data_IF_771753364035
#
_entry.id   IF_771753364035
#
_cell.length_a   1.000
_cell.length_b   1.000
_cell.length_c   1.000
_cell.angle_alpha   90.00
_cell.angle_beta   90.00
_cell.angle_gamma   90.00
#
_symmetry.space_group_name_H-M   'P 1'
#
loop_
_entity.id
_entity.type
_entity.pdbx_description
1 polymer ?
#
# COMPACT_ATOMS: atom_id res chain seq x y z
N UNK A 1 -6.56 -17.77 0.81
CA UNK A 1 -6.23 -16.69 0.49
C UNK A 1 -6.28 -15.20 1.66
N UNK A 2 -5.43 -15.16 2.16
CA UNK A 2 -5.43 -14.37 3.43
C UNK A 2 -6.50 -13.06 2.79
N UNK A 3 -8.07 -13.38 3.64
CA UNK A 3 -8.99 -11.90 3.75
C UNK A 3 -7.64 -10.84 4.93
N UNK A 4 -8.35 -9.57 4.72
CA UNK A 4 -7.08 -8.21 5.20
C UNK A 4 -7.39 -8.64 6.49
N UNK A 5 -6.19 -8.96 7.64
CA UNK A 5 -6.72 -8.53 8.93
C UNK A 5 -7.00 -7.84 9.40
N UNK A 6 -8.55 -8.42 10.05
CA UNK A 6 -9.66 -7.28 9.78
C UNK A 6 -9.26 -6.84 11.44
N UNK A 7 -9.07 -7.37 12.38
CA UNK A 7 -8.70 -7.18 13.84
C UNK A 7 -7.01 -6.45 13.65
N UNK A 8 -6.18 -6.89 13.01
CA UNK A 8 -4.94 -5.55 12.39
C UNK A 8 -5.55 -4.27 12.02
N UNK A 9 -6.47 -4.11 10.97
CA UNK A 9 -6.86 -3.09 10.72
C UNK A 9 -7.89 -2.29 11.69
N UNK A 10 -8.33 -2.89 12.49
CA UNK A 10 -9.06 -2.38 13.68
C UNK A 10 -8.17 -1.73 15.03
N UNK A 11 -7.04 -2.43 14.87
CA UNK A 11 -5.89 -2.35 16.09
C UNK A 11 -5.24 -0.53 14.95
N UNK A 12 -4.95 -0.95 14.46
CA UNK A 12 -4.30 0.35 13.45
C UNK A 12 -5.20 1.29 13.05
N UNK A 13 -6.49 1.32 13.44
CA UNK A 13 -7.42 2.65 13.50
C UNK A 13 -7.48 3.06 15.22
N UNK A 14 -7.57 1.76 15.87
CA UNK A 14 -7.87 2.37 17.30
C UNK A 14 -6.40 3.13 18.00
N UNK A 15 -5.22 2.76 17.61
CA UNK A 15 -3.78 2.92 17.87
C UNK A 15 -3.32 4.19 17.67
N UNK A 16 -3.39 4.45 15.68
CA UNK A 16 -3.27 5.69 15.46
C UNK A 16 -3.78 7.05 15.67
N UNK A 17 -4.94 6.68 16.39
CA UNK A 17 -5.98 7.50 16.70
C UNK A 17 -6.81 8.04 15.94
N UNK A 18 -7.20 7.07 15.15
CA UNK A 18 -7.58 7.70 13.24
C UNK A 18 -9.14 7.63 13.49
N UNK A 19 -10.55 8.10 13.56
CA UNK A 19 -11.53 8.41 13.17
C UNK A 19 -11.31 9.59 12.24
N UNK A 20 -10.47 10.46 12.54
CA UNK A 20 -10.77 11.64 11.78
C UNK A 20 -10.37 11.81 10.36
N UNK A 21 -8.53 10.97 10.21
CA UNK A 21 -8.33 10.85 9.42
C UNK A 21 -8.82 10.08 7.90
N UNK A 22 -9.24 8.95 8.25
CA UNK A 22 -9.97 8.26 7.73
C UNK A 22 -11.44 8.61 7.14
N UNK A 23 -11.89 9.88 8.10
CA UNK A 23 -12.93 10.53 7.84
C UNK A 23 -13.13 11.45 6.60
N UNK A 24 -11.77 11.73 6.54
CA UNK A 24 -11.15 13.17 5.45
C UNK A 24 -11.04 12.53 4.22
N UNK A 25 -10.68 10.58 4.34
CA UNK A 25 -10.70 10.33 3.22
C UNK A 25 -11.96 9.13 2.29
N UNK A 26 -13.10 9.45 3.22
CA UNK A 26 -14.41 8.73 3.35
C UNK A 26 -15.35 9.12 2.14
N UNK A 27 -15.12 10.47 1.70
CA UNK A 27 -15.46 10.90 0.53
C UNK A 27 -14.96 10.81 -0.76
N UNK A 28 -13.74 10.54 -0.68
CA UNK A 28 -13.00 10.09 -1.89
C UNK A 28 -13.28 8.59 -2.23
N UNK A 29 -12.91 8.40 -3.52
CA UNK A 29 -12.75 7.51 -4.75
C UNK A 29 -11.88 7.12 -5.41
N UNK A 30 -11.76 5.63 -5.70
CA UNK A 30 -10.66 4.75 -6.48
C UNK A 30 -9.28 4.88 -5.50
N UNK A 31 -8.10 5.14 -6.27
CA UNK A 31 -6.49 5.86 -5.49
C UNK A 31 -6.32 5.70 -4.68
N UNK A 32 -7.24 7.52 -4.72
CA UNK A 32 -7.43 8.39 -3.42
C UNK A 32 -7.87 7.66 -2.23
N UNK A 33 -8.91 7.58 -2.32
CA UNK A 33 -9.43 6.78 -0.71
C UNK A 33 -8.60 5.22 -0.36
N UNK A 34 -8.31 4.58 -1.06
CA UNK A 34 -7.28 3.51 -1.12
C UNK A 34 -5.79 3.93 -0.32
N UNK A 35 -5.32 5.19 -0.79
CA UNK A 35 -4.54 5.47 -0.64
C UNK A 35 -4.52 6.50 1.25
N UNK A 36 -5.71 6.51 1.55
CA UNK A 36 -5.91 6.94 2.57
C UNK A 36 -6.15 5.93 3.24
N UNK A 37 -6.74 4.60 3.45
CA UNK A 37 -6.15 3.26 4.01
C UNK A 37 -5.33 3.03 3.71
N UNK A 38 -4.37 2.69 3.55
CA UNK A 38 -2.91 2.46 3.67
C UNK A 38 -2.32 3.54 4.26
N UNK A 39 -2.16 4.77 4.30
CA UNK A 39 -2.04 5.43 5.44
C UNK A 39 -1.98 5.24 6.89
N UNK A 40 -3.46 4.48 7.01
CA UNK A 40 -3.27 4.01 8.40
C UNK A 40 -2.88 3.16 8.34
N UNK A 41 -2.96 1.92 7.79
CA UNK A 41 -2.17 0.98 8.11
C UNK A 41 -0.66 0.50 8.40
N UNK A 42 -0.05 1.96 7.25
CA UNK A 42 1.48 2.37 7.40
C UNK A 42 1.73 3.47 9.24
N UNK A 43 0.23 4.05 10.01
CA UNK A 43 0.68 4.64 10.96
C UNK A 43 0.67 3.47 11.84
N UNK A 44 0.33 2.04 11.55
CA UNK A 44 0.00 1.01 12.77
C UNK A 44 1.78 0.46 12.84
N UNK A 45 2.13 0.73 14.78
CA UNK A 45 3.34 -0.03 14.73
C UNK A 45 3.71 -0.89 14.47
N UNK A 46 3.13 -1.92 13.79
CA UNK A 46 3.48 -3.37 12.94
C UNK A 46 2.96 -3.76 11.83
N UNK A 47 3.12 -2.10 11.12
CA UNK A 47 2.55 -2.12 9.89
C UNK A 47 3.51 -2.71 8.70
N UNK A 48 4.93 -3.23 8.63
CA UNK A 48 5.84 -4.58 8.14
C UNK A 48 5.16 -6.06 8.48
N UNK A 49 4.41 -6.23 9.35
CA UNK A 49 3.08 -7.52 9.64
C UNK A 49 2.39 -7.30 8.58
N UNK A 50 1.53 -5.91 8.86
CA UNK A 50 0.04 -6.46 8.19
C UNK A 50 0.07 -5.71 7.14
N UNK A 51 0.78 -5.70 6.44
CA UNK A 51 0.72 -5.13 4.82
C UNK A 51 2.06 -5.63 4.40
N UNK A 52 3.26 -6.03 4.96
CA UNK A 52 4.08 -6.85 4.14
C UNK A 52 4.26 -8.32 4.39
N UNK A 53 3.53 -9.13 5.50
CA UNK A 53 3.73 -10.35 6.09
C UNK A 53 4.91 -10.11 6.28
N UNK A 54 5.72 -9.21 7.17
CA UNK A 54 7.00 -9.71 7.64
C UNK A 54 8.32 -9.68 6.70
N UNK A 55 7.63 -9.29 5.30
CA UNK A 55 8.61 -9.71 4.52
C UNK A 55 9.75 -8.58 4.60
N UNK A 56 9.70 -7.10 5.13
CA UNK A 56 10.16 -6.41 5.41
C UNK A 56 10.61 -5.68 6.40
N UNK A 57 11.41 -5.34 7.09
CA UNK A 57 12.12 -4.74 7.99
C UNK A 57 11.20 -3.76 8.87
N UNK A 58 11.10 -3.66 10.30
CA UNK A 58 10.84 -2.19 10.48
C UNK A 58 10.10 -1.21 10.30
N UNK A 59 9.14 -0.61 9.48
CA UNK A 59 8.96 0.96 8.77
C UNK A 59 9.38 1.64 10.20
N UNK A 60 10.34 2.66 9.92
CA UNK A 60 11.02 4.15 11.03
C UNK A 60 10.95 4.65 10.16
N UNK A 61 10.25 5.21 8.53
CA UNK A 61 9.77 6.56 8.33
C UNK A 61 8.86 6.46 6.74
N UNK A 62 7.88 6.79 6.74
CA UNK A 62 6.94 6.86 5.93
C UNK A 62 6.97 8.63 5.15
N UNK A 63 6.83 8.43 4.21
CA UNK A 63 6.69 9.72 3.02
C UNK A 63 5.49 9.17 2.00
N UNK A 64 4.48 9.85 1.90
CA UNK A 64 3.57 9.64 1.07
C UNK A 64 3.94 10.64 0.16
N UNK A 65 3.61 10.32 -1.02
CA UNK A 65 3.29 11.16 -2.51
C UNK A 65 5.08 12.17 -2.14
N UNK A 66 5.87 11.27 -2.58
CA UNK A 66 7.14 11.72 -2.23
C UNK A 66 8.02 12.14 -3.46
N UNK A 67 8.80 13.05 -3.72
CA UNK A 67 8.95 13.54 -5.52
C UNK A 67 10.36 13.01 -5.96
N UNK A 68 10.09 12.14 -7.16
CA UNK A 68 11.66 11.93 -7.60
C UNK A 68 11.22 12.88 -8.83
N UNK A 69 13.14 12.69 -9.63
CA UNK A 69 12.99 13.81 -10.81
C UNK A 69 12.06 13.65 -11.93
N UNK A 70 11.14 12.35 -12.16
CA UNK A 70 10.25 12.09 -13.16
C UNK A 70 9.04 11.71 -12.97
N UNK A 71 8.88 11.85 -11.98
CA UNK A 71 7.35 11.56 -10.97
C UNK A 71 7.51 11.75 -9.42
N UNK A 72 6.10 10.92 -8.70
CA UNK A 72 6.09 10.95 -7.54
C UNK A 72 6.14 9.78 -7.21
N UNK A 73 6.27 9.38 -5.96
CA UNK A 73 5.81 7.73 -5.29
C UNK A 73 4.92 7.98 -4.54
N UNK A 74 3.99 7.02 -4.42
CA UNK A 74 2.83 6.62 -3.64
C UNK A 74 3.08 6.91 -2.22
N UNK A 75 3.99 6.03 -1.86
CA UNK A 75 4.90 5.57 -0.61
C UNK A 75 6.17 5.40 -0.39
N UNK A 76 7.12 6.28 -0.09
CA UNK A 76 8.39 5.63 -0.19
C UNK A 76 8.61 5.32 1.70
N UNK A 77 9.43 4.16 1.75
CA UNK A 77 9.36 3.53 3.33
C UNK A 77 10.85 3.61 3.48
N UNK A 78 11.35 3.81 4.32
CA UNK A 78 12.30 4.05 5.34
C UNK A 78 12.47 2.37 5.98
N UNK A 79 13.43 1.68 5.98
CA UNK A 79 13.20 0.87 7.42
C UNK A 79 14.38 0.62 8.26
N UNK A 80 14.15 0.49 9.42
CA UNK A 80 15.35 0.30 10.27
C UNK A 80 16.78 -0.70 9.84
N UNK A 81 16.79 -1.78 9.15
CA UNK A 81 17.68 -2.12 8.69
C UNK A 81 18.46 -0.74 7.55
N UNK A 82 18.52 -0.58 7.40
CA UNK A 82 18.65 0.68 6.10
C UNK A 82 18.18 0.20 4.82
N UNK A 83 17.51 -0.89 4.42
CA UNK A 83 16.54 -0.39 3.75
C UNK A 83 15.63 0.58 3.18
N UNK A 84 15.08 0.43 1.93
CA UNK A 84 14.10 0.95 1.88
C UNK A 84 12.71 0.18 0.47
N UNK A 85 11.46 0.62 0.77
CA UNK A 85 10.58 0.32 0.01
C UNK A 85 9.92 1.60 -0.73
N UNK A 86 10.20 1.30 -2.01
CA UNK A 86 9.11 2.02 -3.19
C UNK A 86 7.97 1.13 -3.68
N UNK A 87 6.58 2.49 -3.20
CA UNK A 87 5.46 1.44 -3.36
C UNK A 87 4.79 2.44 -4.41
N UNK A 88 4.26 1.51 -5.22
CA UNK A 88 2.84 2.12 -6.39
C UNK A 88 1.57 1.48 -5.60
N UNK A 89 0.37 2.10 -5.94
CA UNK A 89 -0.88 1.76 -5.54
C UNK A 89 -1.71 2.02 -6.83
N UNK A 90 -2.66 1.05 -6.98
CA UNK A 90 -3.47 0.66 -8.26
C UNK A 90 -4.57 0.21 -7.63
N UNK A 91 -5.69 1.07 -8.18
CA UNK A 91 -6.94 0.04 -7.76
C UNK A 91 -7.48 -0.66 -9.28
N UNK A 92 -7.42 -1.87 -8.73
CA UNK A 92 -7.70 -3.56 -9.58
C UNK A 92 -9.34 -2.82 -10.46
N UNK A 93 -9.86 -1.89 -9.75
CA UNK A 93 -10.87 -1.95 -10.79
C UNK A 93 -10.94 -1.18 -11.95
N UNK A 94 -9.91 -0.79 -12.39
CA UNK A 94 -9.66 -0.08 -13.30
C UNK A 94 -8.92 -0.98 -14.34
N UNK A 95 -8.61 -2.26 -13.92
CA UNK A 95 -8.64 -3.19 -14.80
C UNK A 95 -7.11 -4.00 -15.02
N UNK A 96 -6.80 -4.85 -15.35
CA UNK A 96 -5.48 -5.86 -15.32
C UNK A 96 -4.36 -4.80 -15.89
N UNK A 97 -4.77 -4.10 -17.06
CA UNK A 97 -3.56 -3.63 -17.63
C UNK A 97 -2.97 -2.37 -16.64
N UNK A 98 -4.03 -1.77 -16.27
CA UNK A 98 -4.09 -0.19 -15.26
C UNK A 98 -3.20 -0.73 -13.94
N UNK A 99 -3.10 -2.17 -13.65
CA UNK A 99 -2.48 -2.35 -12.51
C UNK A 99 -1.18 -2.84 -13.20
N UNK A 100 -0.93 -3.24 -13.97
CA UNK A 100 0.17 -3.93 -14.66
C UNK A 100 1.34 -2.58 -15.24
N UNK A 101 0.75 -1.64 -15.38
CA UNK A 101 1.62 -0.38 -15.50
C UNK A 101 2.05 0.17 -14.43
N UNK A 102 1.61 0.06 -13.26
CA UNK A 102 2.01 0.07 -12.07
C UNK A 102 3.71 -0.73 -11.81
N UNK A 103 3.67 -1.72 -12.44
CA UNK A 103 5.52 -2.51 -12.50
C UNK A 103 6.77 -1.47 -12.96
N UNK A 104 5.99 -1.15 -14.24
CA UNK A 104 6.58 -0.12 -14.76
C UNK A 104 7.17 1.38 -14.23
N UNK A 105 6.19 1.65 -13.40
CA UNK A 105 6.17 3.30 -12.23
C UNK A 105 6.90 2.80 -10.92
N UNK A 106 6.84 1.71 -10.36
CA UNK A 106 7.68 1.25 -9.31
C UNK A 106 9.36 0.90 -9.60
N UNK A 107 9.31 0.59 -11.15
CA UNK A 107 10.14 -0.30 -10.93
C UNK A 107 11.54 1.86 -11.51
N UNK A 108 10.70 2.21 -12.69
CA UNK A 108 11.09 3.57 -12.63
C UNK A 108 11.69 4.74 -11.56
N UNK A 109 10.74 4.32 -10.82
CA UNK A 109 11.28 5.15 -9.67
C UNK A 109 11.98 4.60 -8.68
N UNK A 110 12.12 3.33 -8.26
CA UNK A 110 13.11 2.64 -7.66
C UNK A 110 14.41 2.69 -8.33
N UNK A 111 14.91 2.90 -9.55
CA UNK A 111 15.99 3.49 -10.34
C UNK A 111 16.36 4.59 -10.05
N UNK A 112 15.56 5.93 -10.06
CA UNK A 112 15.68 7.30 -9.18
C UNK A 112 16.15 7.22 -8.18
N UNK A 113 15.44 6.67 -7.19
CA UNK A 113 16.36 6.49 -6.01
C UNK A 113 17.62 5.81 -5.73
N UNK A 114 17.73 4.81 -6.14
CA UNK A 114 19.11 4.36 -6.20
C UNK A 114 20.14 5.23 -6.81
N UNK A 115 19.80 5.80 -7.88
CA UNK A 115 20.66 7.03 -8.76
C UNK A 115 21.45 8.08 -7.49
N UNK A 116 20.32 8.33 -6.66
CA UNK A 116 20.26 9.57 -5.55
C UNK A 116 21.38 9.52 -4.72
N UNK A 117 22.41 8.06 -4.80
CA UNK A 117 23.35 8.10 -3.76
C UNK A 117 22.85 8.35 -2.31
N UNK A 118 21.86 7.65 -2.19
CA UNK A 118 20.58 7.70 -0.26
C UNK A 118 21.83 6.84 0.41
N UNK A 119 22.76 6.45 0.48
CA UNK A 119 23.51 5.23 1.37
C UNK A 119 22.53 4.47 1.94
N UNK A 120 21.45 4.40 0.66
CA UNK A 120 19.67 2.78 1.20
C UNK A 120 21.00 1.24 0.69
N UNK A 121 20.90 0.70 2.20
CA UNK A 121 21.69 -0.55 1.69
C UNK A 121 21.17 -1.92 0.57
N UNK A 122 19.63 -1.41 0.54
CA UNK A 122 18.66 -2.04 -0.62
C UNK A 122 17.78 -1.25 -1.06
N UNK A 123 16.97 -1.25 -2.02
CA UNK A 123 15.65 -0.67 -2.40
C UNK A 123 14.57 -2.12 -3.03
N UNK A 124 13.47 -2.45 -2.66
CA UNK A 124 12.30 -2.73 -2.69
C UNK A 124 11.60 -2.29 -3.17
N UNK A 125 10.85 -2.60 -5.20
CA UNK A 125 9.92 -2.38 -5.37
C UNK A 125 8.66 -2.94 -4.83
N UNK A 126 7.74 -2.26 -4.74
CA UNK A 126 6.40 -3.15 -3.90
C UNK A 126 5.27 -1.96 -4.90
N UNK A 127 4.37 -3.38 -5.46
CA UNK A 127 3.11 -2.93 -6.06
C UNK A 127 1.65 -3.58 -4.97
N UNK A 128 1.24 -2.36 -4.65
CA UNK A 128 0.03 -2.10 -3.63
C UNK A 128 -0.87 -2.23 -4.86
N UNK A 129 -2.03 -3.40 -4.79
CA UNK A 129 -3.42 -3.02 -5.51
C UNK A 129 -3.82 -3.84 -5.10
N UNK A 130 -4.91 -2.97 -5.31
CA UNK A 130 -6.72 -3.82 -4.52
C UNK A 130 -6.89 -4.80 -5.75
N UNK A 131 -7.92 -5.74 -5.50
CA UNK A 131 -8.48 -6.55 -6.27
C UNK A 131 -8.92 -6.09 -7.76
N UNK A 132 -8.84 -7.06 -8.56
CA UNK A 132 -9.79 -6.80 -10.01
C UNK A 132 -11.14 -7.77 -9.84
N UNK A 133 -11.64 -7.67 -10.77
CA UNK A 133 -13.11 -8.47 -10.87
C UNK A 133 -12.15 -9.77 -11.04
N UNK A 134 -11.53 -10.39 -11.30
CA UNK A 134 -11.27 -11.37 -12.15
C UNK A 134 -9.94 -12.16 -10.81
N UNK A 135 -9.98 -13.38 -10.26
CA UNK A 135 -8.92 -14.22 -10.19
C UNK A 135 -7.96 -14.62 -10.44
N UNK A 136 -8.33 -14.84 -11.58
CA UNK A 136 -7.39 -14.92 -12.45
C UNK A 136 -6.65 -14.39 -13.15
N UNK A 137 -6.88 -12.74 -13.30
CA UNK A 137 -6.07 -11.24 -13.52
C UNK A 137 -5.54 -11.17 -12.29
N UNK A 138 -6.17 -11.21 -10.86
CA UNK A 138 -5.22 -10.84 -9.94
C UNK A 138 -3.86 -12.16 -9.38
N UNK A 139 -3.84 -13.33 -10.09
CA UNK A 139 -3.36 -14.47 -10.09
C UNK A 139 -2.12 -13.86 -11.16
N UNK A 140 -2.32 -13.27 -12.20
CA UNK A 140 -1.23 -13.00 -12.91
C UNK A 140 -0.79 -11.60 -12.66
N UNK A 141 -1.10 -10.88 -12.36
CA UNK A 141 -0.50 -9.35 -11.33
C UNK A 141 0.60 -10.30 -10.80
N UNK A 142 -0.13 -10.85 -9.70
CA UNK A 142 1.13 -11.72 -8.50
C UNK A 142 1.90 -12.19 -9.22
N UNK A 143 2.05 -12.93 -10.44
CA UNK A 143 3.07 -13.20 -11.46
C UNK A 143 4.21 -12.59 -12.24
N UNK A 144 3.05 -11.87 -12.35
CA UNK A 144 3.92 -10.46 -13.38
C UNK A 144 5.03 -10.14 -12.46
N UNK A 145 4.35 -9.14 -10.95
CA UNK A 145 5.29 -8.78 -9.93
C UNK A 145 6.44 -9.65 -10.06
N UNK A 146 6.27 -11.06 -9.36
CA UNK A 146 7.23 -11.68 -9.02
C UNK A 146 8.11 -11.99 -10.31
N UNK A 147 7.89 -12.04 -11.17
CA UNK A 147 8.75 -12.03 -12.89
C UNK A 147 9.82 -10.72 -12.77
N UNK A 148 8.82 -9.80 -12.21
CA UNK A 148 9.64 -8.30 -12.75
C UNK A 148 10.87 -7.81 -11.24
N UNK A 149 10.96 -8.76 -10.32
CA UNK A 149 11.37 -8.88 -9.00
C UNK A 149 10.62 -7.51 -8.26
N UNK A 150 9.22 -7.62 -8.43
CA UNK A 150 8.55 -6.94 -7.47
C UNK A 150 7.78 -7.50 -6.95
N UNK A 151 7.72 -6.91 -5.70
CA UNK A 151 6.93 -7.14 -4.18
C UNK A 151 5.33 -7.25 -4.34
N UNK A 152 4.62 -8.24 -5.05
CA UNK A 152 3.18 -8.45 -4.94
C UNK A 152 2.91 -7.47 -3.91
N UNK A 153 1.93 -6.74 -3.34
CA UNK A 153 0.78 -6.36 -2.15
C UNK A 153 -0.51 -6.29 -2.56
N UNK A 154 -0.98 -7.65 -2.58
CA UNK A 154 -2.50 -7.27 -2.95
C UNK A 154 -2.95 -6.63 -1.40
N UNK A 155 -4.52 -5.84 -1.34
CA UNK A 155 -5.03 -4.98 -0.62
C UNK A 155 -6.44 -5.43 -1.25
N UNK A 156 -7.27 -5.13 -0.03
CA UNK A 156 -8.77 -5.20 -0.26
C UNK A 156 -9.35 -4.08 -1.30
N UNK A 157 -10.44 -4.60 -1.51
CA UNK A 157 -11.46 -3.43 -2.72
C UNK A 157 -11.65 -2.16 -1.81
N UNK A 158 -11.69 -1.16 -2.94
CA UNK A 158 -12.86 0.22 -2.18
C UNK A 158 -13.74 -0.24 -1.26
N UNK A 159 -14.79 -1.39 -1.89
CA UNK A 159 -16.07 -1.45 -1.29
C UNK A 159 -15.79 -2.34 0.01
N UNK A 160 -14.99 -3.41 0.08
CA UNK A 160 -14.30 -4.11 1.40
C UNK A 160 -14.17 -3.27 2.03
N UNK A 161 -13.21 -2.01 1.86
CA UNK A 161 -12.51 -1.59 3.01
C UNK A 161 -13.67 -0.51 3.50
N UNK A 162 -14.76 0.20 2.61
CA UNK A 162 -15.61 0.94 2.47
C UNK A 162 -16.97 0.37 3.76
N UNK A 163 -17.17 -1.10 3.28
CA UNK A 163 -17.90 -1.43 4.43
C UNK A 163 -17.39 -1.89 5.80
N UNK A 164 -16.20 -1.94 5.97
CA UNK A 164 -15.29 -2.59 7.19
C UNK A 164 -15.37 -0.93 7.85
N UNK A 165 -14.33 0.00 7.67
CA UNK A 165 -14.79 1.74 7.77
C UNK A 165 -16.52 2.29 8.50
N UNK A 166 -17.04 1.62 7.58
CA UNK A 166 -18.37 2.26 8.24
C UNK A 166 -19.16 1.48 10.08
N UNK A 167 -19.19 -0.27 9.20
CA UNK A 167 -19.12 -1.22 9.92
C UNK A 167 -18.63 -0.66 11.58
N UNK A 168 -16.79 -0.19 11.74
CA UNK A 168 -16.55 0.57 12.71
C UNK A 168 -16.95 1.75 13.13
N UNK A 169 -17.13 2.68 12.31
CA UNK A 169 -18.10 4.12 12.86
C UNK A 169 -19.27 3.87 13.75
N UNK A 170 -20.23 2.61 12.80
CA UNK A 170 -21.39 2.44 13.65
C UNK A 170 -21.42 1.69 15.31
N UNK A 171 -20.06 1.17 15.15
CA UNK A 171 -19.83 0.40 16.81
C UNK A 171 -19.67 1.57 17.74
N UNK A 172 -18.47 2.12 17.05
CA UNK A 172 -17.90 3.23 17.67
C UNK A 172 -17.88 4.68 17.99
N UNK A 173 -19.25 4.91 17.29
CA UNK A 173 -19.69 6.32 17.75
C UNK A 173 -21.12 6.23 18.27
N UNK A 174 -21.81 5.31 19.08
CA UNK A 174 -22.96 5.02 20.06
C UNK A 174 -22.29 5.03 21.55
#
# INVERSE_FOLDING_TARGET
MAKPDWEAIESAYREAGMPELLYGHFKKSGEAFLSGVIKVFLASSNAHIKLFDGQVAPIIRVESEFPVPRGRIDFFLVHDDGSASVCELKDGRNGLQSVLAGIGQVICYSVQVGMSNSGLRRIRKVLMFSRTNSISDDALIVEACLKAGVMPVPIGSEDEHKEAASAFIDIHRK
#
